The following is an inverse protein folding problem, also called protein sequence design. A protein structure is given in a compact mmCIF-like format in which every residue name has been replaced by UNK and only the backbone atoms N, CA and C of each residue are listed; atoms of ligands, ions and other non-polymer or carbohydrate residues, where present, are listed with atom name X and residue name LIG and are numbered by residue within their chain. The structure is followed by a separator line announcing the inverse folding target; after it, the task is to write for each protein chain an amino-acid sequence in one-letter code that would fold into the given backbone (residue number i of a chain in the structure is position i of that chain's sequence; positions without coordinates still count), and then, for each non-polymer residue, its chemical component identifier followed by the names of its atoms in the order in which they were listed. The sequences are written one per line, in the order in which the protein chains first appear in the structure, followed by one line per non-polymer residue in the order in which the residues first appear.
data_IF_480282664796
#
_entry.id   IF_480282664796
#
_cell.length_a   1.000
_cell.length_b   1.000
_cell.length_c   1.000
_cell.angle_alpha   90.00
_cell.angle_beta   90.00
_cell.angle_gamma   90.00
#
_symmetry.space_group_name_H-M   'P 1'
#
loop_
_entity.id
_entity.type
_entity.pdbx_description
1 polymer ?
#
# COMPACT_ATOMS: atom_id res chain seq x y z
N UNK A 1 11.48 51.93 -20.39
CA UNK A 1 12.26 50.49 -20.00
C UNK A 1 10.85 49.69 -19.18
N UNK A 2 10.33 48.76 -20.49
CA UNK A 2 10.10 48.17 -19.76
C UNK A 2 10.10 46.97 -19.31
N UNK A 3 10.47 46.14 -17.94
CA UNK A 3 11.26 45.10 -17.42
C UNK A 3 10.29 43.95 -17.61
N UNK A 4 10.74 43.27 -18.22
CA UNK A 4 9.56 41.94 -18.72
C UNK A 4 10.18 40.88 -17.58
N UNK A 5 8.94 40.45 -16.79
CA UNK A 5 8.81 39.54 -15.24
C UNK A 5 8.61 38.26 -15.88
N UNK A 6 9.63 37.15 -16.30
CA UNK A 6 9.59 35.98 -16.57
C UNK A 6 9.38 35.10 -15.14
N UNK A 7 7.59 34.95 -15.00
CA UNK A 7 7.34 33.80 -14.12
C UNK A 7 8.00 32.67 -14.37
N UNK A 8 8.83 31.79 -13.57
CA UNK A 8 9.07 30.54 -13.67
C UNK A 8 8.22 30.19 -13.23
N UNK A 9 7.66 28.95 -13.61
CA UNK A 9 6.27 28.53 -13.07
C UNK A 9 7.37 26.94 -12.84
N UNK A 10 7.58 26.53 -11.39
CA UNK A 10 8.22 25.89 -10.33
C UNK A 10 7.19 24.52 -11.58
N UNK A 11 7.56 23.68 -11.62
CA UNK A 11 7.24 22.68 -12.11
C UNK A 11 7.48 21.48 -11.18
N UNK A 12 6.04 21.24 -10.12
CA UNK A 12 5.93 20.42 -9.16
C UNK A 12 6.59 18.59 -9.51
N UNK A 13 7.55 18.79 -9.23
CA UNK A 13 8.14 16.76 -9.30
C UNK A 13 7.02 16.16 -8.91
N UNK A 14 6.60 15.00 -9.94
CA UNK A 14 5.90 14.33 -9.55
C UNK A 14 6.20 13.17 -8.48
N UNK A 15 5.51 12.92 -7.51
CA UNK A 15 6.15 12.10 -6.38
C UNK A 15 6.54 10.65 -6.75
N UNK A 16 8.15 10.43 -6.46
CA UNK A 16 8.47 8.90 -7.23
C UNK A 16 8.28 7.97 -5.91
N UNK A 17 8.04 6.89 -6.39
CA UNK A 17 8.34 5.60 -5.46
C UNK A 17 9.73 5.39 -5.06
N UNK A 18 9.91 5.06 -3.91
CA UNK A 18 11.21 4.41 -2.86
C UNK A 18 10.89 3.29 -2.62
N UNK A 19 12.02 2.52 -2.86
CA UNK A 19 12.20 1.37 -2.38
C UNK A 19 13.12 1.69 -1.01
N UNK A 20 12.49 0.81 -0.07
CA UNK A 20 13.21 0.47 1.12
C UNK A 20 13.23 -0.70 1.75
N UNK A 21 14.56 -0.85 2.30
CA UNK A 21 14.95 -2.52 2.75
C UNK A 21 15.19 -2.15 4.03
N UNK A 22 14.62 -2.77 5.24
CA UNK A 22 14.96 -2.80 6.96
C UNK A 22 14.93 -3.36 7.96
N UNK A 23 16.07 -3.78 8.42
CA UNK A 23 15.85 -4.49 9.72
C UNK A 23 15.45 -4.22 11.51
N UNK A 24 14.80 -4.58 11.41
CA UNK A 24 14.17 -3.71 12.93
C UNK A 24 14.60 -4.06 14.11
N UNK A 25 14.94 -3.39 15.33
CA UNK A 25 15.79 -4.31 16.28
C UNK A 25 15.65 -5.43 16.89
N UNK A 26 14.19 -6.27 16.70
CA UNK A 26 13.44 -7.73 16.69
C UNK A 26 14.51 -8.17 15.85
N UNK A 27 15.37 -7.91 14.78
CA UNK A 27 16.19 -8.55 13.70
C UNK A 27 14.33 -8.87 12.88
N UNK A 28 13.54 -8.86 12.55
CA UNK A 28 12.19 -8.71 11.45
C UNK A 28 12.51 -7.93 10.50
N UNK A 29 13.26 -8.38 9.36
CA UNK A 29 13.38 -7.64 8.01
C UNK A 29 12.38 -7.49 7.12
N UNK A 30 12.02 -6.19 6.89
CA UNK A 30 11.11 -5.62 5.80
C UNK A 30 11.60 -5.02 4.76
N UNK A 31 10.77 -5.05 2.94
CA UNK A 31 10.93 -4.61 2.45
C UNK A 31 9.63 -3.95 1.86
N UNK A 32 9.54 -2.66 1.16
CA UNK A 32 8.86 -1.69 0.90
C UNK A 32 9.32 -1.34 -0.34
N UNK A 33 7.84 -0.79 -0.99
CA UNK A 33 7.66 0.48 -1.70
C UNK A 33 6.91 0.96 -1.70
N UNK A 34 6.62 2.16 -1.86
CA UNK A 34 5.80 3.67 -1.21
C UNK A 34 6.04 4.49 -2.03
N UNK A 35 5.00 5.41 -2.05
CA UNK A 35 5.08 6.92 -2.37
C UNK A 35 4.21 7.53 -2.22
N UNK A 36 4.56 8.85 -2.02
CA UNK A 36 4.03 9.81 -1.14
C UNK A 36 2.87 10.36 -2.11
N UNK A 37 1.69 10.45 -1.06
CA UNK A 37 0.66 11.36 -1.87
C UNK A 37 1.06 12.67 -2.59
N UNK A 38 -0.17 13.12 -3.57
CA UNK A 38 -0.10 14.54 -3.79
C UNK A 38 -0.37 15.74 -3.49
N UNK A 39 -1.10 15.34 -2.33
CA UNK A 39 -1.09 16.06 -0.58
C UNK A 39 0.11 16.43 0.25
N UNK A 40 1.57 15.56 -0.14
CA UNK A 40 3.05 16.04 0.62
C UNK A 40 2.28 15.11 1.64
N UNK A 41 1.45 14.35 2.39
CA UNK A 41 1.37 14.01 3.49
C UNK A 41 1.26 12.79 3.57
N UNK A 42 -0.17 12.47 2.71
CA UNK A 42 -0.45 10.57 3.00
C UNK A 42 0.71 9.73 1.99
N UNK A 43 0.99 8.60 2.05
CA UNK A 43 1.86 7.52 2.04
C UNK A 43 0.84 6.60 1.44
N UNK A 44 1.21 5.88 -0.11
CA UNK A 44 0.52 4.52 0.07
C UNK A 44 1.75 3.46 -0.43
N UNK A 45 1.95 2.74 0.62
CA UNK A 45 2.63 1.30 0.71
C UNK A 45 2.18 0.14 -0.06
N UNK A 46 3.45 -0.64 -0.36
CA UNK A 46 3.44 -2.09 -0.74
C UNK A 46 4.51 -2.73 0.25
N UNK A 47 4.26 -3.51 1.31
CA UNK A 47 5.45 -3.72 2.19
C UNK A 47 5.23 -5.70 2.13
N UNK A 48 6.61 -6.18 2.48
CA UNK A 48 6.89 -7.39 2.88
C UNK A 48 7.52 -7.31 4.23
N UNK A 49 6.64 -8.07 5.19
CA UNK A 49 7.49 -8.38 6.48
C UNK A 49 7.64 -9.77 6.32
N UNK A 50 9.53 -9.86 7.05
CA UNK A 50 9.98 -11.27 6.77
C UNK A 50 9.96 -11.84 7.73
N UNK A 51 8.98 -12.00 8.57
CA UNK A 51 9.37 -12.89 9.69
C UNK A 51 9.32 -14.26 9.33
N UNK A 52 8.80 -15.24 10.42
CA UNK A 52 8.50 -16.51 10.36
C UNK A 52 7.80 -16.85 9.17
N UNK A 53 6.48 -16.57 9.53
CA UNK A 53 5.73 -16.33 8.44
C UNK A 53 5.92 -15.40 7.74
N UNK A 54 6.09 -14.79 6.17
CA UNK A 54 6.54 -13.67 5.40
C UNK A 54 4.58 -13.40 5.13
N UNK A 55 4.69 -11.95 5.84
CA UNK A 55 3.45 -11.55 5.72
C UNK A 55 4.01 -9.91 4.54
N UNK A 56 2.36 -10.13 3.45
CA UNK A 56 2.51 -9.14 2.25
C UNK A 56 1.43 -8.61 2.51
N UNK A 57 1.79 -6.74 2.46
CA UNK A 57 0.55 -5.85 3.42
C UNK A 57 0.64 -4.61 2.11
N UNK A 58 -0.81 -4.37 1.33
CA UNK A 58 -1.20 -2.97 1.47
C UNK A 58 -1.27 -2.20 1.97
N UNK A 59 -0.82 -0.83 2.59
CA UNK A 59 -1.07 0.02 3.30
C UNK A 59 -1.21 1.40 2.67
N UNK A 60 -2.05 2.27 3.51
CA UNK A 60 -2.39 3.28 3.38
C UNK A 60 -2.57 4.70 4.51
N UNK A 61 -1.11 5.27 4.84
CA UNK A 61 -1.08 5.62 5.94
C UNK A 61 -0.90 7.79 5.67
N UNK A 62 -1.52 8.05 6.58
CA UNK A 62 -1.99 9.75 6.68
C UNK A 62 -1.12 10.23 8.14
N UNK A 63 -1.36 11.49 8.27
CA UNK A 63 -0.97 12.15 9.27
C UNK A 63 -1.55 12.17 10.31
N UNK A 64 -2.94 12.14 9.91
CA UNK A 64 -3.65 12.48 10.97
C UNK A 64 -4.79 10.91 11.47
N UNK A 65 -5.14 10.58 12.83
CA UNK A 65 -5.31 9.14 13.03
C UNK A 65 -6.86 9.01 12.04
N UNK A 66 -6.97 7.90 11.28
CA UNK A 66 -7.76 7.06 11.17
C UNK A 66 -8.62 6.30 11.65
N UNK A 67 -8.81 6.09 13.01
CA UNK A 67 -9.43 5.60 14.23
C UNK A 67 -8.64 4.18 14.42
N UNK A 68 -9.10 3.87 15.19
CA UNK A 68 -8.64 2.48 15.19
C UNK A 68 -10.14 1.75 15.78
N UNK A 69 -10.12 0.39 15.81
CA UNK A 69 -11.10 -0.98 15.67
C UNK A 69 -11.28 -1.29 14.94
N UNK A 70 -12.54 -1.62 14.62
CA UNK A 70 -13.55 -2.34 13.68
C UNK A 70 -12.81 -2.24 12.50
N UNK A 71 -12.84 -3.59 11.41
CA UNK A 71 -12.27 -3.73 10.07
C UNK A 71 -13.22 -2.32 8.87
N UNK A 72 -13.07 -1.41 8.64
CA UNK A 72 -13.59 -0.39 7.59
C UNK A 72 -13.40 -0.72 6.09
N UNK A 73 -14.57 -0.38 4.95
CA UNK A 73 -13.94 -0.29 3.43
C UNK A 73 -12.95 0.82 2.95
N UNK A 74 -12.14 0.20 2.44
CA UNK A 74 -11.43 1.34 2.35
C UNK A 74 -11.37 1.13 0.76
N UNK A 75 -11.83 2.19 -0.71
CA UNK A 75 -12.23 2.04 -1.91
C UNK A 75 -10.86 2.53 -2.61
N UNK A 76 -10.09 1.95 -4.08
CA UNK A 76 -8.98 1.92 -4.20
C UNK A 76 -9.60 2.20 -5.76
N UNK A 77 -9.46 2.93 -6.54
CA UNK A 77 -9.22 3.57 -7.76
C UNK A 77 -8.08 4.10 -8.45
N UNK A 78 -7.93 2.94 -9.69
CA UNK A 78 -6.89 3.53 -10.95
C UNK A 78 -7.32 4.21 -11.78
N UNK A 79 -6.63 4.85 -12.70
CA UNK A 79 -6.84 5.56 -13.43
C UNK A 79 -8.31 6.35 -13.62
N UNK A 80 -9.04 6.84 -12.61
CA UNK A 80 -10.16 7.26 -12.65
C UNK A 80 -11.35 6.00 -12.70
N UNK A 81 -10.88 4.95 -13.00
CA UNK A 81 -12.17 3.11 -13.20
C UNK A 81 -12.95 3.14 -11.50
N UNK A 82 -13.50 2.33 -11.96
CA UNK A 82 -14.41 1.60 -10.72
C UNK A 82 -13.97 1.30 -9.64
N UNK A 83 -14.20 1.33 -8.42
CA UNK A 83 -13.73 1.05 -7.13
C UNK A 83 -13.22 -0.35 -7.06
N UNK A 84 -12.37 -0.23 -6.39
CA UNK A 84 -11.96 -1.80 -5.53
C UNK A 84 -12.21 -1.57 -4.25
N UNK A 85 -13.30 -2.29 -3.67
CA UNK A 85 -13.76 -1.71 -2.28
C UNK A 85 -13.13 -3.32 -0.97
N UNK A 86 -12.33 -3.04 -0.65
CA UNK A 86 -12.10 -4.05 0.44
C UNK A 86 -11.87 -3.64 1.82
N UNK A 87 -12.42 -4.84 2.78
CA UNK A 87 -12.38 -4.42 4.30
C UNK A 87 -11.05 -4.03 4.64
N UNK A 88 -10.30 -3.16 5.00
CA UNK A 88 -9.04 -3.36 6.00
C UNK A 88 -9.09 -2.81 7.25
N UNK A 89 -8.00 -3.11 7.56
CA UNK A 89 -7.87 -3.25 9.39
C UNK A 89 -6.97 -1.43 9.78
N UNK A 90 -7.55 -1.06 10.84
CA UNK A 90 -7.42 0.13 11.26
C UNK A 90 -6.78 0.33 12.65
N UNK A 91 -5.46 0.24 12.82
CA UNK A 91 -4.68 0.58 13.64
C UNK A 91 -4.22 2.30 14.16
N UNK A 92 -4.47 3.06 13.95
CA UNK A 92 -4.65 4.24 14.40
C UNK A 92 -4.18 5.04 13.11
N UNK A 93 -3.24 5.71 13.26
CA UNK A 93 -3.03 6.68 11.98
C UNK A 93 -3.13 6.19 10.27
N UNK A 94 -2.86 4.62 10.28
CA UNK A 94 -2.99 3.97 9.14
C UNK A 94 -3.52 2.61 8.62
N UNK A 95 -4.36 2.13 7.67
CA UNK A 95 -4.49 1.45 7.52
C UNK A 95 -4.12 0.55 6.66
N UNK A 96 -4.38 -1.07 6.63
CA UNK A 96 -3.92 -2.00 5.89
C UNK A 96 -4.68 -3.29 5.61
N UNK A 97 -4.83 -3.88 4.77
CA UNK A 97 -5.13 -5.10 4.14
C UNK A 97 -3.74 -6.25 3.75
N UNK A 98 -4.33 -7.70 4.49
CA UNK A 98 -3.18 -8.62 4.41
C UNK A 98 -3.76 -10.05 3.35
N UNK A 99 -4.94 -9.36 2.80
CA UNK A 99 -5.70 -10.96 2.25
C UNK A 99 -4.84 -10.98 0.39
N UNK A 100 -4.55 -12.10 0.83
CA UNK A 100 -3.75 -12.27 -0.51
C UNK A 100 -4.67 -12.09 -1.57
N UNK A 101 -5.73 -12.43 -2.06
CA UNK A 101 -6.55 -11.97 -3.27
C UNK A 101 -6.59 -10.45 -3.33
N UNK A 102 -6.62 -9.57 -2.70
CA UNK A 102 -6.93 -8.32 -2.55
C UNK A 102 -5.32 -7.83 -3.21
N UNK A 103 -4.66 -8.29 -2.47
CA UNK A 103 -3.17 -7.76 -2.43
C UNK A 103 -2.75 -8.33 -4.17
N UNK A 104 -3.06 -9.41 -4.33
CA UNK A 104 -2.74 -9.90 -5.81
C UNK A 104 -3.72 -8.67 -7.24
N UNK A 105 -4.58 -8.57 -6.84
CA UNK A 105 -5.29 -7.61 -7.19
C UNK A 105 -5.26 -6.22 -7.49
N UNK A 106 -4.88 -5.59 -6.26
CA UNK A 106 -4.16 -4.35 -6.07
C UNK A 106 -3.26 -3.94 -7.04
N UNK A 107 -1.90 -5.14 -6.40
CA UNK A 107 -0.94 -4.89 -7.49
C UNK A 107 -0.64 -4.96 -8.74
N UNK A 108 -1.64 -6.10 -8.97
CA UNK A 108 -1.80 -6.33 -10.58
C UNK A 108 -2.29 -4.75 -11.04
N UNK A 109 -3.07 -3.95 -10.94
CA UNK A 109 -3.94 -2.78 -11.36
C UNK A 109 -2.96 -1.79 -11.19
N UNK A 110 -2.66 -1.98 -10.31
CA UNK A 110 -1.03 -0.85 -9.51
C UNK A 110 -0.25 -0.17 -10.67
N UNK A 111 0.29 -2.02 -11.10
CA UNK A 111 1.56 -1.88 -12.19
C UNK A 111 1.34 -1.17 -13.17
N UNK A 112 -0.14 -1.49 -13.45
CA UNK A 112 -0.66 -1.01 -15.24
C UNK A 112 -0.78 0.29 -15.13
N UNK A 113 -1.16 1.07 -13.70
CA UNK A 113 -2.00 1.79 -14.16
C UNK A 113 -1.13 3.33 -14.16
N UNK A 114 -1.36 5.08 -14.43
CA UNK A 114 -0.83 5.93 -14.06
C UNK A 114 -0.91 7.07 -12.40
N UNK A 115 -2.09 6.26 -12.18
CA UNK A 115 -2.98 7.27 -11.18
C UNK A 115 -3.33 5.64 -10.07
N UNK A 116 -3.06 6.55 -8.90
CA UNK A 116 -4.28 6.01 -7.76
C UNK A 116 -5.07 6.67 -6.81
N UNK A 117 -6.27 6.59 -6.72
CA UNK A 117 -6.97 7.19 -5.42
C UNK A 117 -7.47 6.12 -4.65
N UNK A 118 -7.26 7.03 -2.91
CA UNK A 118 -7.70 5.93 -2.07
C UNK A 118 -8.44 7.04 -1.10
N UNK A 119 -10.20 6.20 -1.16
CA UNK A 119 -10.80 6.50 -0.38
C UNK A 119 -11.33 6.12 1.12
N UNK A 120 -11.78 6.59 1.80
CA UNK A 120 -12.12 5.77 3.21
C UNK A 120 -12.74 6.93 4.54
N UNK A 121 -13.28 6.42 5.44
CA UNK A 121 -13.59 7.20 6.61
C UNK A 121 -12.53 7.36 7.44
N UNK A 122 -12.19 8.45 8.59
CA UNK A 122 -12.25 8.48 9.73
C UNK A 122 -12.69 7.96 11.00
N UNK A 123 -12.22 7.66 11.93
CA UNK A 123 -12.55 7.34 13.33
C UNK A 123 -14.06 8.00 13.90
N UNK A 124 -14.27 9.71 12.85
CA UNK A 124 -14.80 10.12 13.41
C UNK A 124 -16.46 10.46 12.35
N UNK A 125 -16.25 9.28 10.89
CA UNK A 125 -16.82 9.05 10.09
C UNK A 125 -16.44 10.37 8.78
N UNK A 126 -15.61 11.35 8.88
CA UNK A 126 -15.41 12.14 8.37
C UNK A 126 -14.82 11.40 6.96
N UNK A 127 -14.91 11.09 5.67
CA UNK A 127 -14.34 11.25 4.57
C UNK A 127 -13.11 11.60 4.20
N UNK A 128 -11.40 10.74 3.93
CA UNK A 128 -10.46 10.87 3.99
C UNK A 128 -10.19 10.16 2.61
N UNK A 129 -9.56 10.96 1.89
CA UNK A 129 -8.99 10.64 0.41
C UNK A 129 -7.78 11.37 -0.22
N UNK A 130 -7.05 10.45 -0.83
CA UNK A 130 -5.53 10.67 -1.02
C UNK A 130 -5.45 10.46 -2.73
N UNK A 131 -4.04 10.85 -3.55
CA UNK A 131 -4.27 10.88 -4.57
C UNK A 131 -2.72 10.71 -4.96
N UNK A 132 -2.36 9.56 -5.26
CA UNK A 132 -0.79 9.06 -5.69
C UNK A 132 -0.65 8.66 -7.52
N UNK A 133 0.58 9.09 -7.61
CA UNK A 133 1.41 8.72 -8.94
C UNK A 133 1.43 6.90 -9.03
N UNK A 134 1.17 6.13 -9.43
CA UNK A 134 1.75 4.69 -9.94
C UNK A 134 2.97 4.63 -10.26
N UNK A 135 3.52 3.54 -9.89
CA UNK A 135 4.83 3.56 -10.10
C UNK A 135 4.97 3.05 -11.80
N UNK A 136 6.22 3.71 -12.22
CA UNK A 136 7.11 3.87 -13.63
C UNK A 136 7.29 2.41 -14.11
N UNK A 137 7.76 1.81 -13.19
CA UNK A 137 7.40 0.16 -13.71
C UNK A 137 7.24 -1.11 -12.41
N UNK A 138 6.83 -2.02 -13.04
CA UNK A 138 6.80 -3.00 -11.93
C UNK A 138 7.61 -3.80 -10.86
N UNK A 139 9.02 -3.23 -11.10
CA UNK A 139 10.22 -3.80 -10.97
C UNK A 139 10.11 -3.81 -9.22
N UNK A 140 9.78 -2.36 -8.59
CA UNK A 140 9.78 -2.43 -7.53
C UNK A 140 8.71 -3.27 -6.54
N UNK A 141 7.45 -3.39 -7.45
CA UNK A 141 6.20 -3.90 -6.16
C UNK A 141 6.79 -5.47 -6.69
N UNK A 142 7.44 -5.86 -7.55
CA UNK A 142 7.75 -7.47 -8.22
C UNK A 142 8.86 -7.73 -7.13
N UNK A 143 9.51 -7.15 -6.84
CA UNK A 143 10.88 -6.93 -5.78
C UNK A 143 10.26 -7.38 -4.34
N UNK A 144 9.50 -6.28 -3.77
CA UNK A 144 8.47 -6.78 -2.72
C UNK A 144 7.76 -7.91 -2.33
N UNK A 145 7.21 -8.23 -3.22
CA UNK A 145 6.51 -9.04 -3.36
C UNK A 145 7.09 -10.33 -3.47
N UNK A 146 8.26 -10.43 -4.09
CA UNK A 146 8.76 -11.75 -4.50
C UNK A 146 9.63 -12.28 -3.29
N UNK A 147 10.35 -11.22 -2.58
CA UNK A 147 10.79 -11.57 -0.87
C UNK A 147 9.72 -12.10 0.00
N UNK A 148 8.84 -12.20 -0.11
CA UNK A 148 7.32 -12.91 0.44
C UNK A 148 6.67 -14.28 -0.01
N UNK A 149 7.61 -14.26 -1.37
CA UNK A 149 7.31 -15.44 -1.89
C UNK A 149 6.26 -15.21 -2.92
N UNK A 150 5.74 -14.06 -3.00
CA UNK A 150 4.63 -13.91 -3.63
C UNK A 150 5.00 -13.42 -5.27
N UNK A 151 3.96 -13.90 -6.44
CA UNK A 151 4.23 -13.37 -7.89
C UNK A 151 3.14 -12.74 -8.11
N UNK A 152 3.61 -11.28 -8.81
CA UNK A 152 2.76 -10.25 -9.67
C UNK A 152 1.86 -11.26 -10.31
N UNK A 153 0.49 -11.02 -10.36
CA UNK A 153 -0.25 -11.00 -11.22
C UNK A 153 -0.60 -12.68 -10.43
N UNK A 154 -0.35 -13.32 -9.93
CA UNK A 154 -0.83 -14.75 -9.25
C UNK A 154 -1.10 -14.94 -7.67
N UNK A 155 -2.05 -15.18 -7.53
CA UNK A 155 -3.06 -15.59 -6.39
C UNK A 155 -2.05 -16.62 -5.36
N UNK A 156 -1.07 -16.67 -4.09
CA UNK A 156 -0.67 -17.64 -3.33
C UNK A 156 -1.64 -18.67 -3.36
N UNK A 157 -0.78 -20.20 -3.08
CA UNK A 157 -1.93 -21.30 -2.43
C UNK A 157 -2.09 -20.43 -1.13
N UNK A 158 -3.38 -20.87 -0.57
CA UNK A 158 -3.52 -21.38 1.26
C UNK A 158 -3.03 -22.03 2.13
N UNK A 159 -1.87 -21.58 2.76
CA UNK A 159 -1.29 -22.14 3.99
C UNK A 159 -1.70 -23.77 3.87
N UNK A 160 -0.57 -24.54 4.18
CA UNK A 160 -1.02 -25.60 4.62
C UNK A 160 -1.33 -26.14 5.61
N UNK A 161 -2.52 -27.13 6.01
CA UNK A 161 -3.69 -27.00 7.26
C UNK A 161 -2.69 -27.57 8.11
N UNK A 162 -3.09 -26.64 9.17
CA UNK A 162 -2.17 -27.63 10.74
C UNK A 162 -2.00 -29.17 10.89
N UNK A 163 -0.79 -29.25 11.34
CA UNK A 163 -0.57 -30.77 11.70
C UNK A 163 -1.75 -31.24 12.66
N UNK A 164 -2.43 -32.45 12.22
CA UNK A 164 -3.51 -33.03 13.33
C UNK A 164 -2.84 -33.26 14.53
N UNK A 165 -3.73 -32.95 15.87
CA UNK A 165 -3.01 -32.67 17.01
C UNK A 165 -2.63 -34.61 17.43
N UNK A 166 -1.50 -34.71 17.10
CA UNK A 166 -0.86 -36.02 17.83
C UNK A 166 -1.61 -36.15 19.01
N UNK A 167 -2.55 -37.82 18.74
CA UNK A 167 -3.42 -38.65 19.67
C UNK A 167 -2.32 -38.69 20.97
N UNK A 168 -2.58 -38.11 22.14
CA UNK A 168 -1.53 -38.67 23.46
C UNK A 168 -2.03 -39.63 24.13
N UNK A 169 -1.82 -40.68 23.16
CA UNK A 169 -2.24 -42.32 23.98
C UNK A 169 -1.35 -42.16 25.58
#
# INVERSE_FOLDING_TARGET
MIALLLAQAAVAATPAWKLADRTNPAGVRSISASVTGNDGLSRFVVKCDVGTEPIVSIQFIQPQSLGQGADKPVAVRFDGGPAFTYSWQFPGTGTYIIDPEAITRLTTFLVKSKTLRVETTNGAGFAVQANFAAPASDAMVRQVLGVCGYTLGVVPPPPPPPPAPKDTQ
#
